data_IF_699832565917
#
_entry.id   IF_699832565917
#
_cell.length_a   1.000
_cell.length_b   1.000
_cell.length_c   1.000
_cell.angle_alpha   90.00
_cell.angle_beta   90.00
_cell.angle_gamma   90.00
#
_symmetry.space_group_name_H-M   'P 1'
#
loop_
_entity.id
_entity.type
_entity.pdbx_description
1 polymer ?
#
# COMPACT_ATOMS: atom_id res chain seq x y z
N UNK A 1 -27.91 -59.08 1.07
CA UNK A 1 -26.67 -58.33 1.28
C UNK A 1 -26.34 -57.10 1.94
N UNK A 2 -25.81 -56.39 3.06
CA UNK A 2 -24.66 -56.97 3.54
C UNK A 2 -23.84 -57.24 2.83
N UNK A 3 -22.57 -56.16 3.15
CA UNK A 3 -21.55 -55.38 4.13
C UNK A 3 -21.34 -53.95 3.69
N UNK A 4 -21.36 -52.92 4.25
CA UNK A 4 -20.71 -52.40 5.80
C UNK A 4 -19.24 -52.18 5.74
N UNK A 5 -18.99 -51.10 6.09
CA UNK A 5 -17.65 -50.42 6.54
C UNK A 5 -17.06 -49.12 6.32
N UNK A 6 -16.86 -48.00 6.37
CA UNK A 6 -16.86 -48.07 8.40
C UNK A 6 -17.19 -46.34 8.51
N UNK A 7 -17.55 -45.89 9.61
CA UNK A 7 -17.33 -45.00 10.32
C UNK A 7 -16.62 -45.08 11.63
N UNK A 8 -15.99 -44.63 12.34
CA UNK A 8 -16.35 -44.97 13.96
C UNK A 8 -16.26 -42.76 14.59
N UNK A 9 -17.44 -42.85 15.47
CA UNK A 9 -17.48 -41.71 16.23
C UNK A 9 -17.45 -42.48 17.29
N UNK A 10 -17.03 -41.35 18.34
CA UNK A 10 -16.58 -41.54 19.94
C UNK A 10 -15.12 -41.23 19.94
N UNK A 11 -14.74 -40.29 20.78
CA UNK A 11 -15.62 -39.86 22.67
C UNK A 11 -14.20 -38.59 22.30
N UNK A 12 -14.85 -37.37 22.60
CA UNK A 12 -14.62 -36.13 23.58
C UNK A 12 -13.31 -36.08 24.52
N UNK A 13 -12.64 -34.68 24.79
CA UNK A 13 -11.91 -34.21 25.92
C UNK A 13 -10.84 -34.20 25.87
N UNK A 14 -10.05 -33.53 25.07
CA UNK A 14 -8.95 -32.84 26.20
C UNK A 14 -8.93 -30.98 25.04
N UNK A 15 -9.37 -30.22 25.86
CA UNK A 15 -8.95 -28.75 25.49
C UNK A 15 -7.57 -28.72 25.84
N UNK A 16 -6.86 -27.88 25.19
CA UNK A 16 -5.27 -26.76 25.22
C UNK A 16 -5.43 -26.53 23.94
N UNK A 17 -6.51 -25.23 23.54
CA UNK A 17 -6.47 -23.98 22.76
C UNK A 17 -5.70 -22.85 23.92
N UNK A 18 -4.73 -22.78 23.39
CA UNK A 18 -3.82 -21.68 24.50
C UNK A 18 -4.30 -20.57 24.10
N UNK A 19 -4.97 -19.74 24.93
CA UNK A 19 -6.09 -18.84 25.60
C UNK A 19 -4.99 -17.54 25.59
N UNK A 20 -3.51 -17.58 25.99
CA UNK A 20 -2.48 -16.67 25.71
C UNK A 20 -2.76 -15.88 24.36
N UNK A 21 -2.51 -16.97 23.13
CA UNK A 21 -2.10 -15.97 22.12
C UNK A 21 -3.48 -15.49 20.96
N UNK A 22 -4.32 -15.76 21.42
CA UNK A 22 -5.51 -15.12 21.26
C UNK A 22 -5.94 -13.67 21.64
N UNK A 23 -5.63 -13.68 22.62
CA UNK A 23 -6.04 -12.47 24.01
C UNK A 23 -4.59 -11.70 23.52
N UNK A 24 -3.33 -12.32 23.23
CA UNK A 24 -2.55 -10.70 22.88
C UNK A 24 -2.62 -10.44 20.99
N UNK A 25 -3.20 -11.16 20.62
CA UNK A 25 -3.58 -10.19 19.00
C UNK A 25 -4.72 -9.24 19.21
N UNK A 26 -5.62 -9.99 20.32
CA UNK A 26 -6.57 -8.77 20.27
C UNK A 26 -6.09 -7.45 21.21
N UNK A 27 -5.75 -7.64 22.11
CA UNK A 27 -5.33 -6.38 23.20
C UNK A 27 -4.15 -5.31 22.34
N UNK A 28 -3.29 -6.07 21.06
CA UNK A 28 -3.03 -5.57 20.71
C UNK A 28 -3.25 -4.66 19.30
N UNK A 29 -4.21 -5.27 18.61
CA UNK A 29 -5.33 -4.74 17.92
C UNK A 29 -6.45 -3.45 18.47
N UNK A 30 -6.22 -3.53 20.08
CA UNK A 30 -7.29 -2.49 20.67
C UNK A 30 -6.30 -1.43 21.12
N UNK A 31 -4.89 -1.69 21.56
CA UNK A 31 -4.07 -0.93 21.85
C UNK A 31 -3.89 0.28 20.29
N UNK A 32 -3.48 -0.99 19.38
CA UNK A 32 -3.15 0.28 18.08
C UNK A 32 -4.54 0.58 17.50
N UNK A 33 -5.95 0.45 17.73
CA UNK A 33 -7.13 1.15 17.50
C UNK A 33 -6.97 2.36 18.24
N UNK A 34 -6.82 2.07 19.62
CA UNK A 34 -6.88 3.34 20.55
C UNK A 34 -5.98 4.44 20.18
N UNK A 35 -4.73 3.87 20.04
CA UNK A 35 -3.87 4.63 19.25
C UNK A 35 -3.84 5.75 17.78
N UNK A 36 -4.68 4.85 16.56
CA UNK A 36 -5.31 5.75 15.89
C UNK A 36 -6.10 6.78 16.06
N UNK A 37 -6.70 6.97 17.11
CA UNK A 37 -8.35 7.81 17.64
C UNK A 37 -7.50 8.78 17.92
N UNK A 38 -6.65 8.73 18.92
CA UNK A 38 -5.36 10.17 19.05
C UNK A 38 -4.75 10.43 18.41
N UNK A 39 -4.06 9.69 17.45
CA UNK A 39 -3.74 10.34 15.91
C UNK A 39 -4.30 11.22 15.25
N UNK A 40 -5.04 10.81 15.03
CA UNK A 40 -5.98 11.64 14.34
C UNK A 40 -6.86 12.82 14.75
N UNK A 41 -7.26 12.60 16.09
CA UNK A 41 -7.50 13.53 16.95
C UNK A 41 -6.72 15.03 17.33
N UNK A 42 -5.58 14.31 17.48
CA UNK A 42 -3.73 15.46 17.27
C UNK A 42 -3.86 16.00 16.22
N UNK A 43 -3.96 15.07 15.03
CA UNK A 43 -4.07 15.74 13.15
C UNK A 43 -4.87 16.84 13.51
N UNK A 44 -6.38 16.37 13.88
CA UNK A 44 -7.13 17.47 13.70
C UNK A 44 -7.01 18.56 14.22
N UNK A 45 -6.89 18.30 15.85
CA UNK A 45 -6.92 19.50 16.63
C UNK A 45 -5.63 20.48 15.44
N UNK A 46 -4.24 20.42 15.50
CA UNK A 46 -3.20 20.63 15.17
C UNK A 46 -3.68 21.84 13.33
N UNK A 47 -4.62 21.46 13.03
CA UNK A 47 -5.17 21.50 11.41
C UNK A 47 -6.02 22.96 11.92
N UNK A 48 -6.54 22.85 12.78
CA UNK A 48 -7.58 23.60 13.30
C UNK A 48 -7.07 25.07 13.53
N UNK A 49 -5.72 24.69 14.30
CA UNK A 49 -4.80 26.34 14.29
C UNK A 49 -4.77 26.76 13.41
N UNK A 50 -4.28 26.23 12.01
CA UNK A 50 -3.64 26.89 10.59
C UNK A 50 -5.33 27.05 9.54
N UNK A 51 -6.23 27.24 10.47
CA UNK A 51 -7.56 27.50 9.26
C UNK A 51 -8.04 28.95 9.60
N UNK A 52 -7.45 30.10 10.02
CA UNK A 52 -7.72 30.73 9.88
C UNK A 52 -8.08 31.89 8.73
N UNK A 53 -7.67 31.25 7.92
CA UNK A 53 -7.16 32.35 6.61
C UNK A 53 -7.33 31.51 5.45
N UNK A 54 -8.71 31.27 5.11
CA UNK A 54 -9.69 30.86 4.26
C UNK A 54 -11.04 30.71 4.23
N UNK A 55 -11.28 32.17 4.67
CA UNK A 55 -12.96 32.74 4.53
C UNK A 55 -13.16 32.79 2.85
N UNK A 56 -14.30 32.34 2.68
CA UNK A 56 -15.57 32.61 1.68
C UNK A 56 -15.28 31.66 0.05
N UNK A 57 -15.84 30.48 -0.16
CA UNK A 57 -16.65 30.35 -1.29
C UNK A 57 -17.97 29.80 -0.87
N UNK A 58 -18.89 30.38 -1.08
CA UNK A 58 -20.56 30.39 -1.01
C UNK A 58 -20.89 29.53 -2.03
N UNK A 59 -20.80 28.59 -1.93
CA UNK A 59 -21.96 27.17 -3.27
C UNK A 59 -22.89 26.97 -2.31
N UNK A 60 -23.82 27.92 -2.77
CA UNK A 60 -25.08 27.32 -2.44
C UNK A 60 -25.66 26.07 -3.60
N UNK A 61 -25.74 24.55 -2.88
CA UNK A 61 -26.55 24.01 -3.51
C UNK A 61 -26.98 22.95 -2.37
N UNK A 62 -28.59 23.31 -2.27
CA UNK A 62 -29.53 22.51 -1.73
C UNK A 62 -29.66 20.95 -2.74
N UNK A 63 -28.65 20.41 -2.37
CA UNK A 63 -28.78 18.65 -2.71
C UNK A 63 -29.15 18.32 -0.88
N UNK A 64 -30.34 17.35 -0.73
CA UNK A 64 -29.99 16.82 0.33
C UNK A 64 -29.26 15.98 0.76
N UNK A 65 -28.38 16.30 1.52
CA UNK A 65 -27.02 15.94 2.29
C UNK A 65 -27.10 15.09 3.15
N UNK A 66 -26.97 13.98 2.96
CA UNK A 66 -26.51 13.02 4.57
C UNK A 66 -25.55 13.65 4.94
N UNK A 67 -25.39 14.23 5.92
CA UNK A 67 -23.83 14.64 6.70
C UNK A 67 -22.85 13.69 6.58
N UNK A 68 -22.06 14.39 5.96
CA UNK A 68 -20.31 13.49 5.76
C UNK A 68 -20.33 13.70 7.39
N UNK A 69 -20.31 12.75 7.88
CA UNK A 69 -19.36 12.99 9.30
C UNK A 69 -17.77 13.11 9.43
N UNK A 70 -17.47 14.31 10.39
CA UNK A 70 -16.13 14.93 10.13
C UNK A 70 -14.57 13.81 10.13
N UNK A 71 -15.22 12.60 10.60
CA UNK A 71 -14.19 11.36 10.33
C UNK A 71 -14.49 10.74 8.88
N UNK A 72 -15.41 10.94 8.41
CA UNK A 72 -15.61 10.49 7.15
C UNK A 72 -14.90 11.37 6.57
N UNK A 73 -15.04 12.38 5.92
CA UNK A 73 -14.21 13.83 5.57
C UNK A 73 -13.03 13.64 5.54
N UNK A 74 -12.16 13.40 7.00
CA UNK A 74 -10.98 12.96 7.05
C UNK A 74 -10.12 11.88 6.24
N UNK A 75 -10.97 11.00 6.28
CA UNK A 75 -10.86 9.81 5.70
C UNK A 75 -10.36 9.78 4.10
N UNK A 76 -11.72 11.05 3.31
CA UNK A 76 -11.82 11.18 2.31
C UNK A 76 -10.78 11.96 1.96
N UNK A 77 -10.22 13.14 2.51
CA UNK A 77 -8.91 13.90 2.18
C UNK A 77 -7.63 13.46 2.27
N UNK A 78 -7.97 12.50 3.49
CA UNK A 78 -6.47 11.66 3.83
C UNK A 78 -6.36 10.23 2.16
N UNK A 79 -7.49 9.46 1.96
CA UNK A 79 -6.91 9.18 0.63
C UNK A 79 -6.89 9.56 -0.18
N UNK A 80 -7.54 11.05 -0.70
CA UNK A 80 -7.60 11.69 -2.00
C UNK A 80 -6.01 12.25 -1.79
N UNK A 81 -5.41 12.46 -0.76
CA UNK A 81 -3.99 12.73 -0.66
C UNK A 81 -2.62 11.89 -0.56
N UNK A 82 -2.94 10.71 -0.36
CA UNK A 82 -2.21 9.40 -0.44
C UNK A 82 -2.35 8.93 -1.96
N UNK A 83 -3.65 9.12 -2.57
CA UNK A 83 -3.62 8.88 -3.86
C UNK A 83 -2.97 9.17 -5.22
N UNK A 84 -3.49 11.30 -4.84
CA UNK A 84 -2.61 11.63 -5.58
C UNK A 84 -0.90 12.03 -5.66
N UNK A 85 -0.35 11.74 -4.59
CA UNK A 85 1.17 11.32 -3.83
C UNK A 85 1.51 10.29 -5.09
N UNK A 86 0.77 9.37 -4.46
CA UNK A 86 1.05 7.76 -5.14
C UNK A 86 1.15 8.59 -7.09
N UNK A 87 -0.26 8.71 -7.58
CA UNK A 87 -0.05 8.91 -8.66
C UNK A 87 1.00 10.01 -9.22
N UNK A 88 1.45 11.04 -8.07
CA UNK A 88 2.66 12.36 -8.85
C UNK A 88 3.85 11.11 -8.88
N UNK A 89 4.10 10.39 -8.00
CA UNK A 89 5.55 9.78 -7.75
C UNK A 89 5.50 8.42 -8.96
N UNK A 90 4.49 7.75 -9.48
CA UNK A 90 4.32 7.20 -10.45
C UNK A 90 4.40 7.78 -11.84
N UNK A 91 4.51 8.76 -11.90
CA UNK A 91 4.92 9.45 -13.16
C UNK A 91 6.36 10.55 -12.75
N UNK A 92 6.64 10.69 -12.15
CA UNK A 92 7.65 11.49 -11.74
C UNK A 92 8.85 9.77 -12.09
N UNK A 93 8.88 9.03 -11.34
CA UNK A 93 9.85 7.68 -11.69
C UNK A 93 9.37 6.84 -12.50
N UNK A 94 8.75 7.17 -13.59
CA UNK A 94 8.33 6.48 -14.72
C UNK A 94 9.62 6.31 -15.58
N UNK A 95 10.71 7.40 -15.88
CA UNK A 95 11.59 7.60 -16.74
C UNK A 95 13.09 8.67 -15.64
N UNK A 96 14.14 8.17 -15.53
CA UNK A 96 14.27 6.21 -15.54
C UNK A 96 13.28 5.29 -14.60
N UNK A 97 13.41 4.44 -15.08
CA UNK A 97 11.79 3.39 -14.23
C UNK A 97 12.66 3.04 -12.94
N UNK A 98 11.85 3.74 -11.68
CA UNK A 98 12.48 3.20 -10.56
C UNK A 98 11.01 3.76 -9.11
N UNK A 99 10.16 3.42 -10.01
CA UNK A 99 8.93 3.16 -9.28
C UNK A 99 8.68 2.61 -8.14
N UNK A 100 8.72 1.20 -8.14
CA UNK A 100 8.56 0.50 -6.92
C UNK A 100 9.36 0.66 -5.65
N UNK A 101 11.04 1.13 -6.02
CA UNK A 101 11.70 1.37 -4.82
C UNK A 101 11.26 3.37 -4.31
N UNK A 102 10.59 4.01 -5.25
CA UNK A 102 10.51 5.34 -4.83
C UNK A 102 9.11 5.78 -4.40
N UNK A 103 7.94 4.81 -4.96
CA UNK A 103 6.55 5.17 -4.51
C UNK A 103 6.24 4.45 -3.72
N UNK A 104 6.74 3.30 -3.13
CA UNK A 104 6.22 1.79 -1.95
C UNK A 104 5.84 2.77 -0.56
N UNK A 105 5.74 3.78 -0.28
CA UNK A 105 5.86 4.84 0.83
C UNK A 105 4.12 5.47 0.76
N UNK A 106 4.39 6.15 -0.31
CA UNK A 106 3.09 5.97 -0.86
C UNK A 106 1.94 5.35 -1.29
N UNK A 107 2.49 4.15 -2.30
CA UNK A 107 1.50 3.10 -2.56
C UNK A 107 0.93 2.35 -0.85
N UNK A 108 1.95 2.25 -0.05
CA UNK A 108 1.01 1.31 1.62
C UNK A 108 0.19 2.40 2.49
N UNK A 109 0.32 3.57 2.00
CA UNK A 109 -0.52 4.66 2.62
C UNK A 109 -1.52 4.77 1.95
N UNK A 110 -1.89 4.88 0.99
CA UNK A 110 -2.70 4.91 -0.53
C UNK A 110 -3.96 3.49 0.13
N UNK A 111 -3.22 2.39 -0.03
CA UNK A 111 -4.13 1.29 0.52
C UNK A 111 -4.10 1.45 2.34
N UNK A 112 -3.69 1.70 2.63
CA UNK A 112 -3.99 1.08 4.52
C UNK A 112 -4.99 2.34 4.58
N UNK A 113 -4.69 3.46 3.96
CA UNK A 113 -6.22 4.45 4.41
C UNK A 113 -7.38 3.48 4.07
N UNK A 114 -7.30 3.42 2.58
CA UNK A 114 -8.52 2.64 1.86
C UNK A 114 -9.14 1.49 2.75
N UNK A 115 -8.11 0.66 3.45
CA UNK A 115 -8.20 -0.31 3.86
C UNK A 115 -9.25 0.05 5.54
N UNK A 116 -7.99 0.91 6.24
CA UNK A 116 -8.87 1.66 7.10
C UNK A 116 -10.63 1.83 7.11
N UNK A 117 -10.73 2.35 6.04
CA UNK A 117 -12.39 2.67 5.55
C UNK A 117 -12.74 1.39 5.25
N UNK A 118 -12.53 0.72 4.71
CA UNK A 118 -13.10 -0.52 4.77
C UNK A 118 -13.61 -1.52 6.00
N UNK A 119 -12.64 -1.12 6.94
CA UNK A 119 -12.70 -2.07 8.31
C UNK A 119 -13.60 -0.95 9.34
N UNK A 120 -14.14 -0.22 9.08
CA UNK A 120 -15.06 0.96 9.50
C UNK A 120 -16.41 0.45 9.73
N UNK A 121 -16.60 -0.27 10.25
CA UNK A 121 -17.75 -0.76 10.98
C UNK A 121 -18.99 0.04 11.14
N UNK A 122 -20.36 -0.07 11.63
CA UNK A 122 -21.41 0.82 11.75
C UNK A 122 -21.48 1.49 13.40
N UNK A 123 -20.22 0.79 13.67
CA UNK A 123 -19.84 0.78 15.37
C UNK A 123 -19.30 1.94 15.78
N UNK A 124 -18.14 2.94 15.08
CA UNK A 124 -17.75 3.71 14.30
C UNK A 124 -18.17 4.81 13.82
N UNK A 125 -18.13 4.85 12.63
CA UNK A 125 -18.71 6.29 11.74
C UNK A 125 -19.32 5.81 10.44
N UNK A 126 -19.28 4.58 9.95
CA UNK A 126 -20.30 4.24 9.09
C UNK A 126 -19.76 4.71 7.59
N UNK A 127 -19.11 5.31 7.74
CA UNK A 127 -18.05 5.80 6.34
C UNK A 127 -17.95 5.03 5.44
N UNK A 128 -17.67 3.18 5.86
CA UNK A 128 -18.02 2.50 4.39
C UNK A 128 -19.09 2.21 3.70
N UNK A 129 -20.31 2.51 4.36
CA UNK A 129 -21.35 2.64 3.41
C UNK A 129 -21.67 4.06 3.03
N UNK A 130 -21.49 5.32 3.84
CA UNK A 130 -21.29 6.80 3.24
C UNK A 130 -20.78 6.59 2.07
N UNK A 131 -19.23 6.24 2.28
CA UNK A 131 -18.40 6.75 1.07
C UNK A 131 -17.87 5.75 0.19
N UNK A 132 -18.32 4.06 0.27
CA UNK A 132 -18.23 3.38 -0.82
C UNK A 132 -19.78 2.79 -1.44
N UNK A 133 -20.61 3.16 -0.48
CA UNK A 133 -21.91 2.46 -1.23
C UNK A 133 -22.97 3.38 -1.47
N UNK A 134 -22.72 5.01 -1.52
CA UNK A 134 -23.35 5.92 -1.74
C UNK A 134 -23.50 6.07 -2.91
N UNK A 135 -22.54 5.87 -4.14
CA UNK A 135 -22.74 6.19 -5.54
C UNK A 135 -22.67 5.12 -6.32
N UNK A 136 -23.28 4.75 -7.68
CA UNK A 136 -23.30 4.14 -8.71
C UNK A 136 -21.63 3.71 -9.23
N UNK A 137 -21.04 5.00 -9.32
CA UNK A 137 -19.40 4.97 -9.98
C UNK A 137 -18.74 4.24 -8.90
N UNK A 138 -18.84 4.44 -7.63
CA UNK A 138 -17.67 4.26 -6.05
C UNK A 138 -16.34 4.45 -6.98
N UNK A 139 -15.72 5.71 -6.96
CA UNK A 139 -14.76 6.65 -7.54
C UNK A 139 -13.67 6.09 -6.42
N UNK A 140 -13.96 5.92 -5.34
CA UNK A 140 -12.85 5.80 -4.35
C UNK A 140 -12.19 4.02 -4.44
N UNK A 141 -12.99 3.36 -4.79
CA UNK A 141 -13.01 1.70 -5.31
C UNK A 141 -12.03 1.79 -6.63
N UNK A 142 -12.54 2.69 -7.31
CA UNK A 142 -11.80 2.65 -8.88
C UNK A 142 -10.46 2.86 -8.60
N UNK A 143 -10.53 4.31 -7.87
CA UNK A 143 -9.28 4.65 -7.57
C UNK A 143 -7.88 3.67 -6.78
N UNK A 144 -8.34 3.34 -5.97
CA UNK A 144 -7.91 1.93 -4.92
C UNK A 144 -7.63 0.78 -5.82
N UNK A 145 -8.83 0.55 -6.81
CA UNK A 145 -8.14 -1.14 -7.84
C UNK A 145 -6.52 -0.16 -8.99
N UNK A 146 -6.93 1.07 -9.34
CA UNK A 146 -6.02 1.65 -10.28
C UNK A 146 -4.76 2.00 -9.58
N UNK A 147 -4.54 1.95 -8.06
CA UNK A 147 -3.19 2.15 -7.40
C UNK A 147 -3.17 0.75 -7.39
N UNK A 148 -3.36 -0.25 -7.06
CA UNK A 148 -3.10 -1.37 -7.36
C UNK A 148 -2.51 -2.35 -8.30
N UNK A 149 -3.68 -1.80 -9.26
CA UNK A 149 -3.16 -2.40 -10.55
C UNK A 149 -2.14 -2.02 -11.19
N UNK A 150 -1.51 -0.76 -10.90
CA UNK A 150 -0.05 -0.36 -11.66
C UNK A 150 0.75 -0.89 -10.57
N UNK A 151 0.83 -1.02 -9.32
CA UNK A 151 1.71 -1.72 -8.37
C UNK A 151 1.82 -3.17 -8.86
N UNK A 152 0.85 -3.66 -9.12
CA UNK A 152 0.99 -5.50 -9.37
C UNK A 152 1.82 -5.25 -11.08
N UNK A 153 1.28 -4.77 -12.20
CA UNK A 153 1.36 -5.05 -13.53
C UNK A 153 2.84 -4.54 -13.38
N UNK A 154 3.74 -3.60 -12.63
CA UNK A 154 4.67 -3.15 -12.20
C UNK A 154 5.91 -4.44 -11.58
N UNK A 155 5.11 -5.42 -11.13
CA UNK A 155 5.63 -6.23 -10.55
C UNK A 155 6.52 -5.96 -8.69
N UNK A 156 6.13 -4.69 -8.67
CA UNK A 156 6.73 -4.32 -7.49
C UNK A 156 6.78 -5.52 -5.97
N UNK A 157 5.71 -6.72 -5.90
CA UNK A 157 5.59 -7.48 -5.18
C UNK A 157 6.92 -7.75 -5.02
N UNK A 158 7.73 -8.23 -5.67
CA UNK A 158 8.75 -9.06 -6.22
C UNK A 158 10.26 -8.31 -5.70
N UNK A 159 9.77 -7.00 -5.45
CA UNK A 159 10.98 -6.40 -5.57
C UNK A 159 11.64 -6.36 -3.59
N UNK A 160 9.98 -6.38 -2.86
CA UNK A 160 10.38 -6.52 -1.58
C UNK A 160 10.35 -8.18 -1.02
N UNK A 161 10.69 -8.24 0.28
CA UNK A 161 10.45 -9.53 1.02
C UNK A 161 8.81 -9.49 1.08
N UNK A 162 8.58 -10.46 1.13
CA UNK A 162 7.13 -10.84 1.45
C UNK A 162 6.53 -10.36 3.16
N UNK A 163 5.50 -9.69 3.23
CA UNK A 163 5.29 -8.79 4.52
C UNK A 163 6.69 -8.00 5.40
N UNK A 164 7.00 -7.24 4.48
CA UNK A 164 8.21 -6.20 5.10
C UNK A 164 8.17 -5.00 4.72
N UNK A 165 6.56 -4.27 4.05
CA UNK A 165 6.35 -2.93 3.81
C UNK A 165 5.17 -3.11 5.11
N UNK A 166 5.66 -2.11 6.00
CA UNK A 166 5.18 -1.82 6.79
C UNK A 166 4.75 -0.06 7.58
N UNK A 167 3.67 0.15 8.26
CA UNK A 167 3.79 1.24 8.28
C UNK A 167 3.77 1.24 10.03
N UNK A 168 4.75 1.84 10.39
CA UNK A 168 4.86 2.28 11.97
C UNK A 168 3.83 3.29 13.08
N UNK A 169 3.95 3.44 13.93
CA UNK A 169 3.15 3.98 14.64
C UNK A 169 3.80 5.91 14.03
N UNK A 170 4.29 6.24 13.65
CA UNK A 170 5.00 7.34 13.58
C UNK A 170 4.57 7.84 12.22
N UNK A 171 3.69 6.98 11.19
CA UNK A 171 3.67 6.93 9.85
C UNK A 171 5.18 6.61 8.84
N UNK A 172 6.00 6.09 9.49
CA UNK A 172 7.15 5.77 8.77
C UNK A 172 6.97 4.62 8.01
N UNK A 173 6.84 4.31 6.56
CA UNK A 173 7.31 3.16 6.25
C UNK A 173 8.71 2.30 5.97
N UNK A 174 8.50 1.36 6.50
CA UNK A 174 9.91 0.59 6.28
C UNK A 174 9.39 -0.35 5.62
N UNK A 175 10.17 -1.00 5.19
CA UNK A 175 10.02 -2.33 3.78
C UNK A 175 12.13 -2.76 3.72
N UNK A 176 11.85 -3.88 2.78
CA UNK A 176 13.34 -4.98 3.07
C UNK A 176 13.00 -5.43 1.44
N UNK A 177 14.16 -5.30 0.65
CA UNK A 177 14.08 -5.67 -0.66
C UNK A 177 14.64 -7.12 -0.35
N UNK A 178 13.93 -8.00 -1.94
CA UNK A 178 14.12 -9.26 -2.02
C UNK A 178 15.92 -9.43 -2.50
N UNK A 179 15.99 -10.86 -2.21
CA UNK A 179 17.32 -11.41 -2.77
C UNK A 179 17.93 -10.87 -4.22
N UNK A 180 16.82 -10.81 -5.02
CA UNK A 180 17.07 -10.83 -6.21
C UNK A 180 17.40 -9.48 -6.58
N UNK A 181 16.51 -8.29 -5.78
CA UNK A 181 16.18 -6.60 -5.91
C UNK A 181 17.80 -6.81 -5.49
N UNK A 182 18.21 -7.12 -4.13
CA UNK A 182 19.78 -6.48 -3.66
C UNK A 182 20.86 -6.99 -4.99
N UNK A 183 20.63 -8.09 -5.29
CA UNK A 183 21.76 -8.64 -6.31
C UNK A 183 21.75 -7.77 -7.34
N UNK A 184 20.39 -7.57 -8.54
CA UNK A 184 20.73 -6.82 -8.92
C UNK A 184 20.52 -5.56 -9.06
N UNK A 185 20.35 -4.70 -7.79
CA UNK A 185 20.82 -3.40 -7.59
C UNK A 185 22.51 -3.10 -7.35
N UNK A 186 23.31 -4.10 -7.19
CA UNK A 186 25.13 -4.65 -6.54
C UNK A 186 25.16 -4.51 -8.73
N UNK A 187 24.84 -5.41 -9.25
CA UNK A 187 25.26 -5.75 -10.21
C UNK A 187 24.69 -4.46 -11.29
N UNK A 188 24.08 -3.76 -11.09
CA UNK A 188 23.80 -2.12 -12.11
C UNK A 188 24.91 -0.98 -11.57
N UNK A 189 25.01 -1.56 -10.07
CA UNK A 189 25.90 -0.24 -9.51
C UNK A 189 27.16 -0.29 -10.32
N UNK A 190 27.76 -1.60 -10.31
CA UNK A 190 28.83 -2.16 -10.24
C UNK A 190 29.21 -1.63 -12.43
N UNK A 191 27.85 -2.15 -12.76
CA UNK A 191 28.14 -1.88 -14.48
C UNK A 191 28.07 -0.31 -14.46
N UNK A 192 27.27 0.59 -14.09
CA UNK A 192 27.53 1.96 -13.98
C UNK A 192 28.98 2.70 -13.74
N UNK A 193 29.19 1.64 -12.73
CA UNK A 193 30.85 2.60 -12.74
C UNK A 193 31.68 1.89 -13.48
N UNK A 194 31.81 0.84 -14.07
CA UNK A 194 32.43 0.29 -15.23
C UNK A 194 32.32 1.42 -16.80
N UNK A 195 30.60 1.48 -17.12
CA UNK A 195 30.39 2.59 -17.81
C UNK A 195 31.27 4.12 -18.08
N UNK A 196 30.76 4.40 -16.50
CA UNK A 196 31.24 5.75 -16.25
C UNK A 196 32.87 5.78 -16.71
N UNK A 197 33.82 4.79 -15.96
CA UNK A 197 34.87 5.08 -16.43
C UNK A 197 35.27 4.89 -17.87
N UNK A 198 34.98 4.33 -18.62
CA UNK A 198 34.86 3.92 -20.62
C UNK A 198 34.08 4.94 -20.94
N UNK A 199 33.42 5.62 -20.22
CA UNK A 199 32.87 6.58 -21.12
C UNK A 199 34.20 8.27 -21.91
N UNK A 200 34.73 8.27 -22.11
CA UNK A 200 35.46 8.39 -22.95
C UNK A 200 36.12 8.34 -24.04
N UNK A 201 35.59 6.65 -24.21
CA UNK A 201 35.88 6.07 -25.67
C UNK A 201 34.64 6.19 -26.80
N UNK A 202 34.92 6.83 -27.62
CA UNK A 202 33.29 7.21 -28.45
C UNK A 202 33.15 5.98 -28.77
N UNK A 203 32.44 5.49 -28.41
CA UNK A 203 31.47 4.63 -28.33
C UNK A 203 30.05 5.05 -27.93
N UNK A 204 29.09 4.49 -28.43
CA UNK A 204 27.86 5.14 -28.91
C UNK A 204 27.43 4.93 -27.70
N UNK A 205 26.48 5.80 -26.23
CA UNK A 205 26.64 5.25 -25.37
C UNK A 205 25.06 4.76 -25.20
N UNK A 206 24.36 4.59 -26.12
CA UNK A 206 23.04 4.01 -26.28
C UNK A 206 23.36 2.78 -26.61
N UNK A 207 24.09 2.45 -27.53
CA UNK A 207 24.50 0.82 -27.82
C UNK A 207 25.03 -0.20 -27.01
N UNK A 208 25.83 0.48 -26.05
CA UNK A 208 26.32 -0.01 -25.04
C UNK A 208 25.23 -0.64 -23.49
N UNK A 209 24.20 0.66 -23.66
CA UNK A 209 23.54 0.47 -22.33
C UNK A 209 21.99 -0.74 -22.91
N UNK A 210 22.10 -0.49 -24.57
CA UNK A 210 21.34 -1.42 -24.72
C UNK A 210 22.00 -3.36 -25.33
N UNK A 211 23.04 -3.31 -25.62
CA UNK A 211 23.89 -4.62 -25.23
C UNK A 211 24.38 -4.93 -23.95
N UNK A 212 24.38 -4.54 -23.12
CA UNK A 212 24.83 -4.53 -21.87
C UNK A 212 23.78 -5.25 -21.06
N UNK A 213 22.21 -4.72 -21.42
CA UNK A 213 21.09 -4.81 -20.87
C UNK A 213 20.50 -6.21 -21.57
N UNK A 214 20.68 -6.06 -22.77
CA UNK A 214 19.86 -7.62 -23.41
C UNK A 214 21.07 -8.80 -23.23
N UNK A 215 22.12 -8.75 -22.54
CA UNK A 215 22.34 -9.79 -21.80
C UNK A 215 21.85 -10.17 -20.56
N UNK A 216 21.86 -8.95 -19.67
CA UNK A 216 21.48 -9.58 -18.60
C UNK A 216 19.94 -9.52 -18.27
N UNK A 217 19.67 -9.15 -18.58
CA UNK A 217 18.17 -9.17 -18.97
C UNK A 217 17.81 -10.58 -19.43
N UNK A 218 18.40 -10.95 -20.60
CA UNK A 218 18.51 -12.47 -20.95
C UNK A 218 18.19 -13.23 -19.45
N UNK A 219 19.53 -12.98 -19.15
CA UNK A 219 20.10 -13.54 -17.98
C UNK A 219 18.94 -13.92 -16.71
N UNK A 220 18.15 -12.27 -16.16
CA UNK A 220 17.26 -12.38 -15.05
C UNK A 220 15.60 -13.13 -15.99
N UNK A 221 15.63 -12.69 -16.93
CA UNK A 221 14.36 -13.72 -17.76
C UNK A 221 14.16 -14.98 -17.74
N UNK A 222 15.64 -15.61 -18.15
CA UNK A 222 15.55 -17.07 -17.51
C UNK A 222 15.04 -17.50 -16.20
N UNK A 223 15.72 -16.52 -15.15
CA UNK A 223 15.40 -16.74 -13.44
C UNK A 223 13.96 -16.07 -13.12
N UNK A 224 13.64 -15.71 -13.33
CA UNK A 224 12.12 -15.63 -13.33
C UNK A 224 10.99 -16.23 -14.22
N UNK A 225 11.66 -17.67 -15.08
CA UNK A 225 10.47 -19.09 -15.70
C UNK A 225 10.92 -20.31 -15.01
N UNK A 226 11.77 -20.34 -13.86
CA UNK A 226 11.67 -21.40 -13.10
C UNK A 226 11.15 -20.94 -10.99
#
# INVERSE_FOLDING_TARGET
>A
MRLVYQIPLFILFSSIFNANESTNLLKNNQKHKGRLKYEILNRLTKTKEHLIQLQSFNVSTDFGHIPIYDICTAFLKEFGHNSADFIKCSVEKARPFRFCESCVREYKRAMTTFEDILQDDEKWSGCRNVLLKADRIQVLDQVYNNIRNVWDQAYCNGCFKTGSISEDINGTVKFQYSKISNTFNVIFKNMTKCIKMHSNVSLDKELLMVSMSKSIVSDFFFLLHI
#
